data_IF_163186088547
#
_entry.id   IF_163186088547
#
_cell.length_a   1.000
_cell.length_b   1.000
_cell.length_c   1.000
_cell.angle_alpha   90.00
_cell.angle_beta   90.00
_cell.angle_gamma   90.00
#
_symmetry.space_group_name_H-M   'P 1'
#
loop_
_entity.id
_entity.type
_entity.pdbx_description
1 polymer ?
#
# COMPACT_ATOMS: atom_id res chain seq x y z
N UNK A 1 16.61 19.59 -10.12
CA UNK A 1 16.19 19.38 -8.97
C UNK A 1 16.32 18.11 -7.68
N UNK A 2 15.54 18.47 -6.69
CA UNK A 2 15.77 17.39 -5.39
C UNK A 2 14.67 16.74 -5.90
N UNK A 3 15.14 15.15 -5.82
CA UNK A 3 13.89 14.00 -5.23
C UNK A 3 13.40 14.01 -3.82
N UNK A 4 12.34 14.48 -3.80
CA UNK A 4 11.71 14.60 -2.11
C UNK A 4 10.65 13.53 -1.98
N UNK A 5 10.06 12.70 -2.76
CA UNK A 5 9.08 11.17 -3.09
C UNK A 5 9.45 10.70 -3.83
N UNK A 6 8.90 9.50 -3.68
CA UNK A 6 9.36 8.48 -5.31
C UNK A 6 8.16 7.02 -4.45
N UNK A 7 7.68 6.69 -5.34
CA UNK A 7 7.00 5.33 -5.68
C UNK A 7 7.21 4.45 -6.78
N UNK A 8 6.90 3.24 -6.91
CA UNK A 8 6.39 2.03 -7.32
C UNK A 8 5.11 1.71 -7.54
N UNK A 9 4.25 1.54 -8.63
CA UNK A 9 3.11 1.12 -8.71
C UNK A 9 3.01 -0.32 -9.43
N UNK A 10 2.40 -0.98 -9.21
CA UNK A 10 2.03 -2.02 -10.32
C UNK A 10 0.35 -2.10 -11.32
N UNK A 11 0.71 -2.63 -12.38
CA UNK A 11 -1.30 -2.26 -13.09
C UNK A 11 -1.39 -3.61 -13.74
N UNK A 12 -2.23 -4.05 -13.83
CA UNK A 12 -2.58 -5.37 -14.57
C UNK A 12 -3.92 -5.59 -14.19
N UNK A 13 -4.27 -5.48 -15.81
CA UNK A 13 -5.88 -5.61 -16.59
C UNK A 13 -6.26 -3.94 -16.28
N UNK A 14 -7.40 -4.04 -15.28
CA UNK A 14 -7.74 -2.88 -15.07
C UNK A 14 -7.88 -2.49 -13.39
N UNK A 15 -6.63 -2.97 -13.02
CA UNK A 15 -6.21 -2.66 -11.50
C UNK A 15 -5.32 -2.21 -11.36
N UNK A 16 -4.78 -1.12 -10.44
CA UNK A 16 -3.56 -0.92 -10.32
C UNK A 16 -3.27 -0.55 -8.94
N UNK A 17 -2.25 -1.21 -8.81
CA UNK A 17 -1.46 -1.19 -6.78
C UNK A 17 -0.67 -0.39 -6.39
N UNK A 18 -0.54 0.57 -5.74
CA UNK A 18 0.35 1.15 -5.11
C UNK A 18 1.09 0.59 -4.71
N UNK A 19 2.55 -0.13 -4.99
CA UNK A 19 3.23 -1.08 -4.41
C UNK A 19 3.56 -0.68 -3.06
N UNK A 20 5.38 0.74 -3.65
CA UNK A 20 6.13 0.98 -2.66
C UNK A 20 6.49 2.95 -2.57
N UNK A 21 6.60 3.40 -1.10
CA UNK A 21 6.62 4.97 -1.83
C UNK A 21 7.58 4.90 -0.63
N UNK A 22 8.68 5.52 -1.15
CA UNK A 22 9.37 7.00 0.00
C UNK A 22 9.48 8.14 -0.17
N UNK A 23 9.94 8.92 1.05
CA UNK A 23 9.89 10.25 1.06
C UNK A 23 10.51 10.95 2.39
N UNK A 24 11.38 12.25 2.04
CA UNK A 24 12.04 12.38 2.12
C UNK A 24 11.59 13.63 3.48
N UNK A 25 11.93 13.57 4.69
CA UNK A 25 11.70 14.99 5.27
C UNK A 25 12.36 15.78 5.33
N UNK A 26 12.93 15.97 4.73
CA UNK A 26 13.64 17.72 3.59
C UNK A 26 12.40 17.89 3.49
N UNK A 27 12.31 19.65 2.99
CA UNK A 27 10.64 19.99 2.36
C UNK A 27 9.41 19.78 2.37
N UNK A 28 9.35 19.32 3.53
CA UNK A 28 7.80 18.85 4.02
C UNK A 28 6.78 19.51 3.21
N UNK A 29 6.76 20.79 3.20
CA UNK A 29 5.94 21.88 2.67
C UNK A 29 5.25 21.41 1.44
N UNK A 30 6.30 20.88 0.57
CA UNK A 30 5.95 20.35 -0.79
C UNK A 30 4.85 19.40 -0.92
N UNK A 31 4.80 18.87 0.23
CA UNK A 31 4.04 17.84 0.22
C UNK A 31 3.96 16.44 -0.82
N UNK A 32 5.31 16.27 -0.76
CA UNK A 32 5.60 15.28 -2.10
C UNK A 32 5.01 13.64 -2.35
N UNK A 33 4.50 13.54 -1.61
CA UNK A 33 3.87 12.14 -1.46
C UNK A 33 2.34 12.39 -1.95
N UNK A 34 1.32 13.60 -1.44
CA UNK A 34 0.78 13.76 -2.02
C UNK A 34 -0.32 14.03 -3.35
N UNK A 35 1.40 14.82 -3.74
CA UNK A 35 2.06 15.18 -5.03
C UNK A 35 1.62 13.91 -5.96
N UNK A 36 2.98 12.84 -5.70
CA UNK A 36 2.73 11.61 -6.11
C UNK A 36 1.78 10.75 -6.34
N UNK A 37 1.16 10.81 -5.40
CA UNK A 37 -0.47 10.29 -5.54
C UNK A 37 -1.62 10.30 -6.28
N UNK A 38 -1.40 12.36 -6.41
CA UNK A 38 -2.35 12.28 -7.65
C UNK A 38 -1.68 12.08 -8.91
N UNK A 39 -0.74 12.19 -9.12
CA UNK A 39 -0.25 11.73 -10.41
C UNK A 39 -0.35 10.53 -10.73
N UNK A 40 -0.18 9.09 -9.52
CA UNK A 40 -0.43 8.17 -10.10
C UNK A 40 -2.01 7.44 -10.01
N UNK A 41 -2.84 8.44 -9.41
CA UNK A 41 -4.42 8.33 -9.61
C UNK A 41 -4.76 8.32 -11.41
N UNK A 42 -3.94 9.94 -12.00
CA UNK A 42 -4.10 9.92 -12.96
C UNK A 42 -3.45 8.85 -14.12
N UNK A 43 -2.20 8.32 -13.63
CA UNK A 43 -1.65 7.57 -14.54
C UNK A 43 -2.87 6.04 -14.57
N UNK A 44 -3.16 6.26 -13.49
CA UNK A 44 -4.05 5.08 -13.47
C UNK A 44 -5.26 4.71 -13.83
N UNK A 45 -5.97 6.11 -14.33
CA UNK A 45 -6.96 6.92 -15.48
C UNK A 45 -6.71 6.74 -16.65
N UNK A 46 -4.99 7.00 -16.96
CA UNK A 46 -5.31 7.03 -18.13
C UNK A 46 -4.72 5.44 -18.91
N UNK A 47 -4.37 4.87 -18.15
CA UNK A 47 -4.59 3.35 -18.82
C UNK A 47 -5.98 2.37 -18.67
N UNK A 48 -7.00 3.31 -18.44
CA UNK A 48 -8.42 2.81 -17.90
C UNK A 48 -8.66 1.55 -17.20
N UNK A 49 -8.12 2.30 -15.80
CA UNK A 49 -7.92 1.53 -14.64
C UNK A 49 -8.82 1.56 -14.07
N UNK A 50 -10.12 0.50 -13.54
CA UNK A 50 -10.93 0.62 -12.77
C UNK A 50 -10.76 1.21 -11.38
N UNK A 51 -9.78 0.17 -10.86
CA UNK A 51 -9.69 0.58 -9.05
C UNK A 51 -8.18 0.76 -9.50
N UNK A 52 -7.74 1.93 -8.59
CA UNK A 52 -6.46 2.19 -8.11
C UNK A 52 -6.09 2.04 -6.33
N UNK A 53 -6.02 0.97 -6.00
CA UNK A 53 -5.87 0.00 -4.77
C UNK A 53 -4.52 0.60 -4.08
N UNK A 54 -4.95 1.42 -2.89
CA UNK A 54 -4.18 2.11 -1.85
C UNK A 54 -3.01 1.07 -1.22
N UNK A 55 -3.72 -0.42 -1.32
CA UNK A 55 -3.23 -1.88 -0.46
C UNK A 55 -3.62 -1.46 1.56
N UNK A 56 -3.18 -2.30 1.63
CA UNK A 56 -3.62 -2.86 3.15
C UNK A 56 -3.67 -1.81 4.45
N UNK A 57 -4.73 -1.33 5.33
CA UNK A 57 -4.77 -0.85 6.03
C UNK A 57 -4.50 -1.61 7.97
N UNK A 58 -4.55 -1.04 8.74
CA UNK A 58 -4.30 -2.03 10.02
C UNK A 58 -6.09 -2.44 10.73
N UNK A 59 -6.47 -3.07 10.89
CA UNK A 59 -7.47 -3.55 11.64
C UNK A 59 -7.37 -2.58 13.46
N UNK A 60 -8.27 -2.09 13.83
CA UNK A 60 -8.39 -1.82 15.26
C UNK A 60 -7.31 -0.85 15.36
N UNK A 61 -8.02 0.63 15.13
CA UNK A 61 -7.26 1.68 14.99
C UNK A 61 -7.44 2.49 16.68
N UNK A 62 -6.33 2.74 17.44
CA UNK A 62 -6.36 3.56 18.40
C UNK A 62 -6.04 4.64 18.33
N UNK A 63 -6.49 5.49 19.08
CA UNK A 63 -5.96 7.39 18.65
C UNK A 63 -4.06 7.59 18.87
N UNK A 64 -3.64 6.59 19.64
CA UNK A 64 -1.93 6.21 19.34
C UNK A 64 -1.44 5.45 18.40
N UNK A 65 -2.04 5.14 17.75
CA UNK A 65 -1.69 3.90 16.74
C UNK A 65 -0.68 4.81 15.54
N UNK A 66 0.82 4.55 14.91
CA UNK A 66 1.54 5.08 14.70
C UNK A 66 1.17 5.09 12.93
N UNK A 67 -0.02 4.01 12.68
CA UNK A 67 -0.36 4.26 11.03
C UNK A 67 -1.36 4.81 10.92
N UNK A 68 -1.90 5.68 12.07
CA UNK A 68 -2.77 6.67 12.11
C UNK A 68 -2.64 7.60 11.09
N UNK A 69 -1.79 8.33 10.98
CA UNK A 69 -1.25 8.67 9.75
C UNK A 69 -1.32 8.56 8.58
N UNK A 70 -1.08 7.44 8.48
CA UNK A 70 -1.16 6.46 7.05
C UNK A 70 -2.31 6.59 6.55
N UNK A 71 -3.25 5.96 7.32
CA UNK A 71 -4.66 5.84 6.98
C UNK A 71 -5.63 7.31 7.19
N UNK A 72 -5.28 8.21 7.44
CA UNK A 72 -5.44 9.45 7.30
C UNK A 72 -5.23 10.08 6.36
N UNK A 73 -3.96 9.73 5.66
CA UNK A 73 -3.58 10.18 3.96
C UNK A 73 -4.16 9.35 3.21
N UNK A 74 -4.50 8.01 3.24
CA UNK A 74 -5.67 7.36 1.96
C UNK A 74 -6.72 8.04 2.16
N UNK A 75 -7.46 7.86 3.33
CA UNK A 75 -8.97 8.52 3.27
C UNK A 75 -8.95 10.04 2.68
N UNK A 76 -7.71 10.21 3.10
CA UNK A 76 -7.92 11.95 2.50
C UNK A 76 -7.41 11.99 1.25
N UNK A 77 -7.25 10.97 0.41
CA UNK A 77 -6.63 10.83 -0.94
C UNK A 77 -8.34 10.62 -1.62
N UNK A 78 -9.16 10.34 -1.20
CA UNK A 78 -10.30 9.69 -1.23
C UNK A 78 -10.87 8.94 -1.46
N UNK A 79 -9.56 7.68 -0.77
CA UNK A 79 -9.37 6.01 -0.59
C UNK A 79 -10.97 5.54 0.32
N UNK A 80 -11.36 4.61 -0.25
CA UNK A 80 -12.93 4.00 0.81
C UNK A 80 -11.66 2.83 1.43
N UNK A 81 -12.38 2.42 2.79
CA UNK A 81 -12.03 1.06 2.94
C UNK A 81 -12.46 -0.19 2.44
N UNK A 82 -12.29 -1.08 2.26
CA UNK A 82 -13.01 -2.26 2.34
C UNK A 82 -12.54 -3.67 2.59
N UNK A 83 -13.15 -4.11 2.77
CA UNK A 83 -12.90 -5.69 3.62
C UNK A 83 -12.82 -6.68 2.46
N UNK A 84 -11.65 -7.38 2.40
CA UNK A 84 -11.71 -8.40 1.64
C UNK A 84 -11.38 -9.51 2.54
N UNK A 85 -12.14 -11.17 1.77
CA UNK A 85 -12.55 -12.20 2.65
C UNK A 85 -10.88 -13.06 3.31
N UNK A 86 -10.31 -12.02 3.44
CA UNK A 86 -8.49 -12.88 3.53
C UNK A 86 -7.66 -13.28 2.57
N UNK A 87 -6.70 -13.80 3.58
CA UNK A 87 -5.70 -14.67 2.55
C UNK A 87 -6.27 -15.94 3.38
N UNK A 88 -6.29 -16.86 1.59
CA UNK A 88 -5.99 -18.12 2.47
C UNK A 88 -5.31 -18.88 1.18
N UNK A 89 -4.69 -19.59 2.17
CA UNK A 89 -3.33 -21.12 1.49
C UNK A 89 -4.33 -22.11 1.23
N UNK A 90 -4.16 -22.60 -0.09
CA UNK A 90 -4.31 -24.14 -0.71
C UNK A 90 -2.62 -25.01 -0.17
N UNK A 91 -2.86 -25.68 0.97
CA UNK A 91 -1.95 -26.48 1.33
C UNK A 91 -1.38 -27.09 0.75
N UNK A 92 -0.39 -27.71 -0.58
CA UNK A 92 -0.30 -28.91 -1.59
C UNK A 92 1.02 -29.67 -0.91
N UNK A 93 1.84 -29.34 -0.05
CA UNK A 93 2.87 -29.97 0.47
C UNK A 93 3.18 -29.48 2.23
N UNK A 94 2.14 -30.18 3.51
CA UNK A 94 2.17 -29.98 4.76
C UNK A 94 3.51 -29.76 4.86
N UNK A 95 4.63 -30.19 4.74
CA UNK A 95 6.10 -30.20 5.11
C UNK A 95 6.47 -28.86 4.80
N UNK A 96 6.70 -28.98 3.71
CA UNK A 96 7.15 -27.82 3.25
C UNK A 96 6.56 -26.17 3.63
N UNK A 97 5.29 -26.23 3.37
CA UNK A 97 4.14 -25.67 4.05
C UNK A 97 4.50 -25.23 5.30
N UNK A 98 4.86 -25.74 6.07
CA UNK A 98 5.14 -25.79 7.74
C UNK A 98 6.53 -25.21 8.32
N UNK A 99 7.25 -25.32 7.03
CA UNK A 99 9.01 -24.98 6.67
C UNK A 99 9.16 -23.54 6.46
N UNK A 100 8.05 -23.39 5.19
CA UNK A 100 7.61 -21.76 4.61
C UNK A 100 7.08 -21.09 6.04
N UNK A 101 6.13 -21.61 6.80
CA UNK A 101 5.58 -20.31 8.04
C UNK A 101 6.25 -20.41 8.73
N UNK A 102 7.12 -21.52 9.33
CA UNK A 102 8.35 -20.82 10.25
C UNK A 102 9.84 -19.99 9.74
N UNK A 103 9.92 -20.03 8.16
CA UNK A 103 10.88 -19.17 8.08
C UNK A 103 9.82 -17.54 8.39
N UNK A 104 9.26 -17.34 7.73
CA UNK A 104 8.22 -16.52 7.81
C UNK A 104 7.80 -15.56 8.64
N UNK A 105 7.48 -16.16 10.03
CA UNK A 105 7.52 -16.04 11.36
C UNK A 105 8.78 -15.31 12.21
N UNK A 106 10.05 -16.19 11.49
CA UNK A 106 10.99 -15.52 11.65
C UNK A 106 11.87 -14.36 11.19
N UNK A 107 11.29 -13.90 9.84
CA UNK A 107 11.38 -13.04 9.05
C UNK A 107 10.65 -11.45 9.63
N UNK A 108 9.44 -12.37 10.36
CA UNK A 108 8.12 -10.99 10.15
C UNK A 108 8.96 -10.25 12.33
N UNK A 109 9.66 -10.95 12.81
CA UNK A 109 10.34 -10.91 13.89
C UNK A 109 11.38 -9.95 14.04
#
# INVERSE_FOLDING_TARGET
GDVVAATTWIHVGRHCWYSYGASTNAKREVRGSNAIQWQMIQDAMAVDADVYDMRGITEGLTADDPELGLIKFKVGSGGQAVSYIGEWDLVIDPLLYKAFDLYMERRSR
#
